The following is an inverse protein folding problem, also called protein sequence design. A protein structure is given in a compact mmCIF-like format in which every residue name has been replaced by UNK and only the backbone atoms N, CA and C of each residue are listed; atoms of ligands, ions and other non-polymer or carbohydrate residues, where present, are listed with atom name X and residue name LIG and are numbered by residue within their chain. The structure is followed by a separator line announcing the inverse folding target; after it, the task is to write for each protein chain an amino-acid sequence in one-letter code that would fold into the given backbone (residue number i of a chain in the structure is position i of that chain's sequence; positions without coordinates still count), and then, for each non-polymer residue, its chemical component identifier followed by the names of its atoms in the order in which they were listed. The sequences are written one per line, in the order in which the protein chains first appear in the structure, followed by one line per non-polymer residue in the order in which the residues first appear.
data_IF_741117551861
#
_entry.id   IF_741117551861
#
_cell.length_a   1.000
_cell.length_b   1.000
_cell.length_c   1.000
_cell.angle_alpha   90.00
_cell.angle_beta   90.00
_cell.angle_gamma   90.00
#
_symmetry.space_group_name_H-M   'P 1'
#
loop_
_entity.id
_entity.type
_entity.pdbx_description
1 polymer ?
#
# COMPACT_ATOMS: atom_id res chain seq x y z
N UNK A 1 5.61 -19.73 -6.82
CA UNK A 1 4.90 -18.76 -6.24
C UNK A 1 4.17 -18.73 -5.23
N UNK A 2 4.34 -17.83 -4.11
CA UNK A 2 4.04 -17.20 -2.91
C UNK A 2 2.64 -15.99 -2.93
N UNK A 3 1.90 -17.41 -2.35
CA UNK A 3 0.31 -16.54 -2.20
C UNK A 3 0.82 -15.69 -0.99
N UNK A 4 0.73 -14.33 -1.12
CA UNK A 4 0.57 -13.36 0.34
C UNK A 4 -0.67 -13.54 0.75
N UNK A 5 -0.96 -14.11 1.08
CA UNK A 5 -2.53 -13.82 2.68
C UNK A 5 -2.44 -12.71 2.55
N UNK A 6 -3.31 -11.58 1.81
CA UNK A 6 -3.75 -10.69 1.89
C UNK A 6 -4.58 -10.69 3.29
N UNK A 7 -4.14 -9.49 4.12
CA UNK A 7 -4.73 -8.86 5.42
C UNK A 7 -6.04 -8.17 4.99
N UNK A 8 -7.35 -8.35 4.49
CA UNK A 8 -8.54 -7.28 4.27
C UNK A 8 -8.49 -5.83 4.85
N UNK A 9 -8.67 -4.85 3.44
CA UNK A 9 -8.88 -3.19 4.11
C UNK A 9 -9.78 -2.87 5.53
N UNK A 10 -10.41 -3.86 5.63
CA UNK A 10 -11.31 -3.91 6.73
C UNK A 10 -10.95 -3.88 8.19
N UNK A 11 -10.01 -5.06 8.19
CA UNK A 11 -9.39 -5.99 9.16
C UNK A 11 -8.23 -4.39 10.05
N UNK A 12 -7.74 -4.06 8.47
CA UNK A 12 -6.96 -3.28 8.80
C UNK A 12 -6.92 -1.99 9.28
N UNK A 13 -8.13 -1.43 9.12
CA UNK A 13 -9.11 -0.05 9.72
C UNK A 13 -9.56 -0.07 10.65
N UNK A 14 -10.12 -1.42 11.16
CA UNK A 14 -10.82 -1.60 12.75
C UNK A 14 -9.50 -1.99 13.88
N UNK A 15 -8.64 -2.70 13.59
CA UNK A 15 -7.33 -2.93 14.14
C UNK A 15 -6.31 -1.43 14.25
N UNK A 16 -6.51 -0.33 13.15
CA UNK A 16 -5.75 1.03 13.09
C UNK A 16 -6.50 1.83 14.39
N UNK A 17 -7.95 1.68 14.32
CA UNK A 17 -9.14 2.45 15.05
C UNK A 17 -8.86 2.40 16.80
N UNK A 18 -8.62 0.76 17.11
CA UNK A 18 -7.87 0.62 18.29
C UNK A 18 -6.28 1.11 18.67
N UNK A 19 -5.30 0.98 17.85
CA UNK A 19 -4.33 1.88 18.17
C UNK A 19 -4.52 3.34 18.21
N UNK A 20 -5.09 3.54 17.76
CA UNK A 20 -5.43 5.30 17.93
C UNK A 20 -6.20 5.22 18.90
N UNK A 21 -6.91 4.78 19.85
CA UNK A 21 -7.49 4.60 20.69
C UNK A 21 -6.10 4.49 21.87
N UNK A 22 -5.17 4.44 22.10
CA UNK A 22 -3.95 4.05 23.07
C UNK A 22 -3.94 2.73 23.32
N UNK A 23 -4.02 1.94 22.53
CA UNK A 23 -4.02 0.47 22.71
C UNK A 23 -2.85 -0.21 22.22
N UNK A 24 -2.13 -0.86 23.13
CA UNK A 24 -0.99 -1.57 22.54
C UNK A 24 -0.87 -2.46 21.26
N UNK A 25 0.61 -2.67 20.61
CA UNK A 25 0.33 -3.10 19.29
C UNK A 25 -0.47 -5.08 19.83
N UNK A 26 0.80 -5.73 20.74
CA UNK A 26 0.64 -6.70 21.61
C UNK A 26 -1.23 -7.06 21.87
N UNK A 27 -1.55 -5.91 22.35
CA UNK A 27 -2.91 -6.29 22.68
C UNK A 27 -4.15 -6.40 21.51
N UNK A 28 -3.84 -5.40 20.16
CA UNK A 28 -4.14 -5.09 19.03
C UNK A 28 -3.77 -6.59 18.00
N UNK A 29 -2.98 -6.87 18.23
CA UNK A 29 -2.09 -8.53 18.01
C UNK A 29 -3.21 -9.96 18.22
N UNK A 30 -3.33 -9.69 19.50
CA UNK A 30 -3.89 -11.00 20.38
C UNK A 30 -4.86 -11.16 19.63
N UNK A 31 -5.78 -9.63 20.19
CA UNK A 31 -7.35 -9.53 19.70
C UNK A 31 -7.98 -10.12 18.36
N UNK A 32 -6.67 -9.78 16.76
CA UNK A 32 -7.34 -10.08 15.73
C UNK A 32 -6.41 -11.63 15.67
N UNK A 33 -5.96 -12.48 16.44
CA UNK A 33 -5.07 -13.54 15.99
C UNK A 33 -3.90 -13.29 14.79
N UNK A 34 -3.46 -12.00 14.44
CA UNK A 34 -2.96 -11.50 13.86
C UNK A 34 -1.24 -11.57 14.08
N UNK A 35 -0.13 -11.37 13.16
CA UNK A 35 1.08 -11.86 14.05
C UNK A 35 1.73 -10.32 14.37
N UNK A 36 2.04 -9.53 15.13
CA UNK A 36 2.83 -8.44 15.58
C UNK A 36 3.49 -7.72 14.80
N UNK A 37 4.19 -8.19 13.74
CA UNK A 37 4.90 -7.79 12.30
C UNK A 37 4.17 -7.06 11.89
N UNK A 38 2.87 -7.46 11.83
CA UNK A 38 2.05 -7.13 10.44
C UNK A 38 0.97 -6.01 10.90
N UNK A 39 0.54 -5.99 12.62
CA UNK A 39 -0.10 -4.65 13.14
C UNK A 39 0.86 -3.69 12.95
N UNK A 40 2.89 -4.02 13.28
CA UNK A 40 2.98 -2.65 13.59
C UNK A 40 3.71 -2.36 12.29
N UNK A 41 3.99 -2.77 10.96
CA UNK A 41 3.75 -2.74 9.90
C UNK A 41 2.59 -1.86 9.05
N UNK A 42 1.30 -2.17 9.76
CA UNK A 42 -0.10 -1.12 9.30
C UNK A 42 0.12 -0.37 10.28
N UNK A 43 0.44 0.21 11.52
CA UNK A 43 0.36 1.11 12.51
C UNK A 43 1.10 2.50 11.48
N UNK A 44 2.76 1.88 11.41
CA UNK A 44 3.77 2.64 11.09
C UNK A 44 3.52 3.51 9.51
N UNK A 45 2.51 2.34 8.83
CA UNK A 45 2.00 2.79 7.33
C UNK A 45 0.95 4.27 7.75
N UNK A 46 0.60 3.86 8.47
CA UNK A 46 -0.67 5.16 9.02
C UNK A 46 -0.50 5.77 9.23
N UNK A 47 0.73 5.68 10.03
CA UNK A 47 1.56 7.24 10.83
C UNK A 47 2.24 8.11 9.30
N UNK A 48 2.45 7.21 9.00
CA UNK A 48 3.56 7.96 7.40
C UNK A 48 2.07 8.56 6.66
N UNK A 49 1.44 7.69 6.20
CA UNK A 49 0.35 8.22 4.88
C UNK A 49 -1.06 8.90 5.76
N UNK A 50 -1.41 8.42 6.87
CA UNK A 50 -2.96 9.15 6.87
C UNK A 50 -3.84 8.22 7.02
N UNK A 51 -3.41 6.81 5.98
CA UNK A 51 -4.17 6.02 5.40
C UNK A 51 -4.57 4.89 6.19
N UNK A 52 -5.45 4.28 6.54
CA UNK A 52 -5.75 3.13 6.68
C UNK A 52 -5.67 1.82 5.36
N UNK A 53 -5.92 1.99 4.39
CA UNK A 53 -5.93 1.97 3.02
C UNK A 53 -4.75 1.55 2.59
N UNK A 54 -4.43 0.38 2.33
CA UNK A 54 -3.36 -0.08 1.86
C UNK A 54 -3.24 0.56 0.02
N UNK A 55 -1.36 1.21 0.30
CA UNK A 55 -0.97 1.70 -0.93
C UNK A 55 -1.18 1.17 -1.66
N UNK A 56 -2.35 1.28 -3.38
CA UNK A 56 -1.86 0.71 -4.39
C UNK A 56 -0.73 1.56 -4.83
N UNK A 57 0.77 0.64 -4.91
CA UNK A 57 2.01 1.19 -5.67
C UNK A 57 1.74 1.87 -7.01
N UNK A 58 1.74 3.04 -6.84
CA UNK A 58 2.20 4.23 -8.24
C UNK A 58 2.85 2.94 -8.65
N UNK A 59 3.01 2.94 -10.08
CA UNK A 59 4.26 2.05 -10.95
C UNK A 59 5.22 2.87 -11.01
N UNK A 60 6.36 2.11 -11.36
CA UNK A 60 7.27 3.68 -11.12
C UNK A 60 6.81 4.58 -12.15
N UNK A 61 7.39 5.83 -12.65
CA UNK A 61 6.98 6.62 -13.46
C UNK A 61 7.69 6.18 -15.17
N UNK A 62 6.93 6.10 -15.96
CA UNK A 62 7.29 5.58 -17.21
C UNK A 62 8.15 6.82 -17.45
N UNK A 63 9.34 6.24 -17.55
CA UNK A 63 10.48 7.13 -18.14
C UNK A 63 9.96 8.05 -19.77
N UNK A 64 9.11 6.77 -20.26
CA UNK A 64 8.96 7.83 -21.83
C UNK A 64 7.26 8.35 -21.85
N UNK A 65 7.68 9.81 -21.50
CA UNK A 65 6.32 10.76 -21.77
C UNK A 65 5.67 10.39 -22.97
N UNK A 66 4.38 11.08 -22.50
CA UNK A 66 3.82 10.88 -24.20
C UNK A 66 4.04 11.27 -25.40
N UNK A 67 5.03 12.38 -25.32
CA UNK A 67 5.76 13.45 -26.11
C UNK A 67 7.11 12.63 -26.59
N UNK A 68 7.69 11.88 -26.46
CA UNK A 68 8.35 10.92 -26.40
C UNK A 68 7.76 9.68 -27.96
N UNK A 69 7.17 9.29 -27.61
CA UNK A 69 6.09 8.08 -28.08
C UNK A 69 5.19 8.70 -29.94
N UNK A 70 5.31 10.16 -29.81
CA UNK A 70 4.45 10.70 -30.68
C UNK A 70 6.23 11.66 -31.72
N UNK A 71 7.12 11.25 -31.25
CA UNK A 71 8.40 12.03 -32.00
C UNK A 71 8.86 10.39 -32.73
N UNK A 72 8.67 9.17 -31.96
CA UNK A 72 8.81 7.61 -32.56
C UNK A 72 8.03 7.70 -33.81
N UNK A 73 6.49 8.04 -33.19
CA UNK A 73 5.57 7.98 -34.61
C UNK A 73 5.52 8.86 -35.65
N UNK A 74 5.73 10.05 -35.54
CA UNK A 74 6.32 11.01 -36.34
C UNK A 74 7.49 10.66 -37.57
N UNK A 75 8.28 10.00 -36.75
CA UNK A 75 9.65 9.79 -37.68
C UNK A 75 8.84 8.45 -39.28
N UNK A 76 8.08 7.84 -38.32
CA UNK A 76 7.52 6.05 -38.75
C UNK A 76 6.66 6.63 -40.18
N UNK A 77 6.01 7.43 -40.05
CA UNK A 77 5.33 8.71 -40.99
C UNK A 77 6.01 9.14 -41.95
N UNK A 78 7.15 9.35 -42.12
CA UNK A 78 8.09 10.46 -43.25
C UNK A 78 8.98 9.06 -43.93
N UNK A 79 8.93 8.56 -43.59
CA UNK A 79 9.38 7.28 -44.83
C UNK A 79 8.91 6.71 -45.62
#
# INVERSE_FOLDING_TARGET
MARRNHMDDFTRGRMIRKLEEGRTVTSVAAEFGINKSVTSRAWKAFQTTGTAVRKVGGGRPRTTTAGDDLYISLQVKRG
#
